data_IF_470551921421
#
_entry.id   IF_470551921421
#
_cell.length_a   1.000
_cell.length_b   1.000
_cell.length_c   1.000
_cell.angle_alpha   90.00
_cell.angle_beta   90.00
_cell.angle_gamma   90.00
#
_symmetry.space_group_name_H-M   'P 1'
#
loop_
_entity.id
_entity.type
_entity.pdbx_description
1 polymer ?
#
# COMPACT_ATOMS: atom_id res chain seq x y z
N UNK A 1 16.80 -8.37 -18.48
CA UNK A 1 16.74 -6.77 -18.24
C UNK A 1 18.28 -6.36 -17.69
N UNK A 2 18.37 -5.42 -18.58
CA UNK A 2 19.89 -4.58 -18.22
C UNK A 2 19.23 -3.78 -17.92
N UNK A 3 19.74 -3.11 -16.67
CA UNK A 3 20.04 -1.94 -16.23
C UNK A 3 21.83 -1.04 -16.12
N UNK A 4 21.01 0.21 -16.88
CA UNK A 4 22.54 1.17 -16.50
C UNK A 4 21.84 2.30 -16.27
N UNK A 5 23.48 3.10 -16.59
CA UNK A 5 23.77 4.60 -16.77
C UNK A 5 22.51 5.58 -15.54
N UNK A 6 22.97 5.17 -14.41
CA UNK A 6 21.90 5.79 -12.76
C UNK A 6 22.32 7.04 -12.93
N UNK A 7 21.49 7.91 -12.90
CA UNK A 7 21.58 9.52 -12.79
C UNK A 7 20.89 9.96 -12.57
N UNK A 8 20.65 11.43 -11.61
CA UNK A 8 19.99 12.07 -11.08
C UNK A 8 19.57 13.15 -12.08
N UNK A 9 18.34 13.73 -12.49
CA UNK A 9 18.03 14.79 -13.47
C UNK A 9 16.71 15.67 -12.35
N UNK A 10 17.27 17.16 -12.55
CA UNK A 10 16.74 18.14 -11.55
C UNK A 10 16.11 19.48 -12.53
N UNK A 11 15.22 19.71 -11.94
CA UNK A 11 14.52 20.99 -12.61
C UNK A 11 13.48 20.81 -13.86
N UNK A 12 12.91 19.66 -13.67
CA UNK A 12 12.10 18.93 -14.69
C UNK A 12 10.38 19.47 -14.49
N UNK A 13 9.72 20.08 -15.15
CA UNK A 13 8.55 20.14 -15.57
C UNK A 13 7.57 18.78 -16.27
N UNK A 14 8.02 17.91 -15.19
CA UNK A 14 7.01 16.66 -15.49
C UNK A 14 5.94 16.60 -15.75
N UNK A 15 5.26 17.19 -15.09
CA UNK A 15 3.31 16.98 -14.60
C UNK A 15 2.84 18.62 -14.83
N UNK A 16 1.90 18.21 -14.87
CA UNK A 16 1.13 19.59 -14.80
C UNK A 16 0.82 20.09 -13.57
N UNK A 17 0.78 21.50 -13.14
CA UNK A 17 0.18 21.76 -12.18
C UNK A 17 1.04 21.60 -11.09
N UNK A 18 1.74 20.84 -11.06
CA UNK A 18 3.09 20.81 -10.00
C UNK A 18 4.76 21.46 -9.77
N UNK A 19 5.00 21.78 -8.86
CA UNK A 19 6.75 22.40 -8.91
C UNK A 19 7.08 21.09 -9.70
N UNK A 20 8.28 21.99 -10.00
CA UNK A 20 9.83 21.41 -10.06
C UNK A 20 10.01 20.19 -9.84
N UNK A 21 10.04 18.88 -10.59
CA UNK A 21 10.53 17.63 -9.91
C UNK A 21 12.12 17.06 -10.72
N UNK A 22 12.46 16.58 -9.51
CA UNK A 22 13.91 15.97 -9.67
C UNK A 22 13.43 14.00 -9.59
N UNK A 23 14.58 13.67 -10.50
CA UNK A 23 13.86 12.41 -10.26
C UNK A 23 15.41 11.74 -10.91
N UNK A 24 15.63 10.44 -9.98
CA UNK A 24 16.66 9.34 -10.59
C UNK A 24 16.03 8.69 -11.42
N UNK A 25 16.87 8.11 -12.39
CA UNK A 25 16.49 7.45 -13.24
C UNK A 25 17.55 6.18 -14.01
N UNK A 26 17.34 5.67 -14.58
CA UNK A 26 18.49 4.08 -15.00
C UNK A 26 17.61 4.18 -16.61
N UNK A 27 18.66 3.82 -17.22
CA UNK A 27 18.07 2.97 -18.45
C UNK A 27 17.78 1.83 -18.49
N UNK A 28 16.68 1.29 -19.31
CA UNK A 28 16.25 -0.30 -19.37
C UNK A 28 16.04 -1.08 -20.15
N UNK A 29 16.41 -1.85 -20.70
CA UNK A 29 16.43 -3.09 -21.93
C UNK A 29 16.42 -4.39 -21.48
N UNK A 30 15.06 -4.71 -21.91
CA UNK A 30 14.01 -5.89 -21.32
C UNK A 30 13.65 -6.65 -23.01
N UNK A 31 13.24 -7.53 -23.25
CA UNK A 31 12.60 -8.50 -24.51
C UNK A 31 11.00 -7.86 -24.22
N UNK A 32 10.50 -7.96 -23.09
CA UNK A 32 8.59 -8.12 -22.66
C UNK A 32 8.10 -6.37 -22.81
N UNK A 33 8.98 -5.47 -22.63
CA UNK A 33 8.54 -3.85 -22.60
C UNK A 33 9.77 -2.82 -23.54
N UNK A 34 8.65 -2.05 -24.12
CA UNK A 34 9.67 -1.24 -25.26
C UNK A 34 10.05 0.37 -24.35
N UNK A 35 9.33 0.52 -22.81
CA UNK A 35 9.92 1.10 -22.49
C UNK A 35 11.29 1.12 -21.96
N UNK A 36 12.01 2.68 -22.13
CA UNK A 36 13.54 2.26 -22.12
C UNK A 36 14.54 3.13 -21.01
N UNK A 37 13.36 3.27 -19.80
CA UNK A 37 13.69 4.06 -18.59
C UNK A 37 12.54 3.85 -17.33
N UNK A 38 13.54 3.78 -16.47
CA UNK A 38 12.75 3.77 -15.28
C UNK A 38 13.17 4.50 -14.09
N UNK A 39 11.79 5.29 -13.81
CA UNK A 39 12.61 6.60 -12.60
C UNK A 39 11.78 6.81 -11.56
N UNK A 40 12.14 7.55 -10.47
CA UNK A 40 11.20 7.84 -9.56
C UNK A 40 11.60 9.29 -9.12
N UNK A 41 10.81 10.11 -8.90
CA UNK A 41 10.53 11.44 -8.94
C UNK A 41 10.05 12.45 -7.89
N UNK A 42 10.44 13.40 -7.30
CA UNK A 42 9.95 13.98 -6.02
C UNK A 42 9.48 15.55 -6.30
N UNK A 43 9.15 16.28 -5.77
CA UNK A 43 8.96 17.81 -5.56
C UNK A 43 10.65 18.17 -5.37
N UNK A 44 11.23 18.95 -6.10
CA UNK A 44 12.33 19.55 -6.52
C UNK A 44 13.46 19.54 -4.48
N UNK A 45 12.39 20.12 -3.77
CA UNK A 45 12.54 20.44 -2.13
C UNK A 45 13.19 19.19 -1.70
N UNK A 46 12.95 17.61 -2.28
CA UNK A 46 13.36 16.97 -1.82
C UNK A 46 14.29 15.69 -2.62
N UNK A 47 14.65 16.74 -3.43
CA UNK A 47 15.43 15.78 -4.40
C UNK A 47 17.16 15.24 -4.17
N UNK A 48 17.55 16.03 -3.05
CA UNK A 48 18.24 15.78 -2.50
C UNK A 48 18.32 14.40 -1.55
N UNK A 49 16.83 13.88 -1.55
CA UNK A 49 16.72 12.58 -0.26
C UNK A 49 16.66 11.64 -1.37
N UNK A 50 16.89 11.34 -3.00
CA UNK A 50 16.73 10.62 -3.14
C UNK A 50 18.64 9.95 -4.19
N UNK A 51 18.38 9.12 -3.97
CA UNK A 51 19.81 7.49 -4.06
C UNK A 51 20.23 7.29 -5.26
N UNK A 52 21.06 7.78 -5.80
CA UNK A 52 21.59 7.79 -7.08
C UNK A 52 22.87 7.32 -7.50
N UNK A 53 23.60 6.86 -6.05
CA UNK A 53 24.87 6.11 -6.44
C UNK A 53 24.79 4.67 -6.06
N UNK A 54 24.00 3.66 -5.63
CA UNK A 54 23.70 2.68 -5.97
C UNK A 54 22.11 2.27 -6.46
N UNK A 55 21.63 0.82 -7.23
CA UNK A 55 20.89 0.44 -7.80
C UNK A 55 19.78 -0.51 -7.15
N UNK A 56 20.08 -0.55 -5.75
CA UNK A 56 19.18 -1.23 -4.76
C UNK A 56 17.72 -0.78 -5.09
N UNK A 57 17.20 0.18 -5.19
CA UNK A 57 15.71 0.45 -6.16
C UNK A 57 15.25 -0.30 -7.38
N UNK A 58 16.46 0.02 -8.16
CA UNK A 58 16.01 -0.05 -9.40
C UNK A 58 16.21 -2.12 -9.48
N UNK A 59 17.15 -2.80 -8.41
CA UNK A 59 17.14 -4.10 -8.64
C UNK A 59 15.73 -4.57 -7.84
N UNK A 60 15.15 -3.84 -6.85
CA UNK A 60 14.30 -4.70 -6.22
C UNK A 60 12.98 -4.36 -7.37
N UNK A 61 12.36 -3.19 -8.03
CA UNK A 61 11.87 -3.08 -8.89
C UNK A 61 11.47 -4.10 -10.61
N UNK A 62 12.63 -4.86 -10.43
CA UNK A 62 13.18 -5.67 -11.86
C UNK A 62 12.71 -6.69 -11.38
N UNK A 63 13.18 -7.14 -10.28
CA UNK A 63 12.63 -8.54 -9.57
C UNK A 63 11.44 -9.62 -10.26
N UNK A 64 10.01 -8.82 -9.86
CA UNK A 64 8.59 -9.78 -9.98
C UNK A 64 9.09 -9.79 -11.87
N UNK A 65 8.82 -8.62 -12.53
CA UNK A 65 8.90 -8.70 -14.28
C UNK A 65 9.96 -9.84 -14.41
N UNK A 66 10.97 -9.72 -14.17
CA UNK A 66 12.31 -9.91 -14.82
C UNK A 66 12.04 -12.09 -14.79
N UNK A 67 11.21 -12.07 -13.11
CA UNK A 67 11.01 -13.76 -12.87
C UNK A 67 10.26 -14.10 -13.31
N UNK A 68 8.93 -13.31 -14.21
CA UNK A 68 7.75 -13.63 -14.62
C UNK A 68 7.97 -13.89 -16.15
N UNK A 69 8.87 -13.21 -16.91
CA UNK A 69 9.57 -13.21 -18.12
C UNK A 69 10.54 -13.83 -18.18
N UNK A 70 11.26 -14.77 -17.43
CA UNK A 70 12.68 -15.26 -17.38
C UNK A 70 14.20 -15.05 -18.39
N UNK A 71 13.64 -13.55 -17.59
CA UNK A 71 14.69 -12.77 -18.49
C UNK A 71 15.77 -12.45 -17.44
N UNK A 72 17.35 -12.65 -17.36
CA UNK A 72 18.36 -12.26 -16.57
C UNK A 72 18.22 -10.85 -16.11
N UNK A 73 18.33 -10.52 -15.03
CA UNK A 73 19.10 -9.06 -14.66
C UNK A 73 20.61 -9.12 -14.80
N UNK A 74 20.97 -8.10 -15.13
CA UNK A 74 22.49 -7.31 -15.66
C UNK A 74 22.57 -5.40 -15.17
N UNK A 75 23.31 -5.27 -13.87
CA UNK A 75 23.37 -4.41 -13.10
C UNK A 75 24.46 -3.86 -13.35
N UNK A 76 24.74 -2.69 -14.22
CA UNK A 76 26.08 -1.96 -15.00
C UNK A 76 26.28 -0.73 -13.53
N UNK A 77 26.49 -1.61 -12.47
CA UNK A 77 26.55 -0.90 -11.15
C UNK A 77 26.59 -1.43 -10.00
N UNK A 78 26.90 -1.15 -8.72
CA UNK A 78 26.96 -1.71 -7.74
C UNK A 78 25.58 -1.53 -7.04
N UNK A 79 25.38 -2.53 -5.58
CA UNK A 79 24.22 -3.21 -5.19
C UNK A 79 24.52 -3.75 -4.00
N UNK A 80 23.80 -3.49 -2.94
CA UNK A 80 24.08 -3.62 -1.66
C UNK A 80 24.58 -4.68 -1.55
N UNK A 81 25.13 -5.26 -0.59
CA UNK A 81 26.04 -6.35 -0.59
C UNK A 81 24.83 -7.68 0.01
N UNK A 82 24.84 -7.06 1.36
CA UNK A 82 23.65 -7.56 1.66
C UNK A 82 22.12 -7.70 1.42
N UNK A 83 21.71 -6.79 0.72
CA UNK A 83 20.69 -7.42 0.11
C UNK A 83 20.46 -7.91 -1.15
N UNK A 84 21.96 -8.42 -2.55
CA UNK A 84 22.16 -8.97 -2.95
C UNK A 84 22.31 -10.53 -2.72
N UNK A 85 22.57 -10.29 -1.44
CA UNK A 85 22.90 -11.90 -0.54
C UNK A 85 21.32 -12.40 -0.33
N UNK A 86 20.82 -11.42 0.14
CA UNK A 86 19.41 -11.72 0.52
C UNK A 86 18.09 -12.67 -0.21
N UNK A 87 18.61 -11.00 -1.37
CA UNK A 87 17.51 -11.67 -2.82
C UNK A 87 18.29 -13.39 -3.47
N UNK A 88 19.21 -13.41 -3.09
CA UNK A 88 19.66 -14.98 -4.15
C UNK A 88 19.03 -16.09 -3.18
N UNK A 89 19.26 -15.82 -1.97
CA UNK A 89 19.51 -16.95 -0.88
C UNK A 89 17.96 -17.40 -0.32
N UNK A 90 17.24 -16.16 -0.33
CA UNK A 90 15.71 -15.65 0.23
C UNK A 90 14.44 -15.59 -0.30
N UNK A 91 15.21 -14.40 -0.56
CA UNK A 91 13.75 -13.78 -1.57
C UNK A 91 12.91 -14.13 -2.67
N UNK A 92 13.93 -14.88 -3.49
CA UNK A 92 13.61 -15.38 -4.45
C UNK A 92 12.83 -16.63 -4.04
N UNK A 93 12.95 -17.50 -2.74
CA UNK A 93 12.77 -18.76 -2.02
C UNK A 93 10.95 -18.19 -1.88
N UNK A 94 10.97 -17.04 -1.36
CA UNK A 94 9.61 -16.08 -0.64
C UNK A 94 8.42 -16.21 -1.75
N UNK A 95 9.22 -15.54 -3.16
CA UNK A 95 8.48 -15.22 -4.15
C UNK A 95 7.93 -16.65 -5.20
N UNK A 96 8.61 -17.78 -5.45
CA UNK A 96 8.30 -18.68 -6.02
C UNK A 96 7.32 -19.61 -5.31
N UNK A 97 7.07 -19.46 -3.59
CA UNK A 97 6.43 -19.99 -3.07
C UNK A 97 4.90 -19.29 -3.00
N UNK A 98 4.90 -17.82 -3.28
CA UNK A 98 3.81 -17.36 -3.55
C UNK A 98 3.05 -17.58 -5.16
N UNK A 99 4.00 -17.54 -6.36
CA UNK A 99 3.64 -17.97 -7.48
C UNK A 99 4.32 -18.77 -7.94
N UNK A 100 4.46 -20.40 -7.88
CA UNK A 100 4.95 -21.07 -8.68
C UNK A 100 5.37 -21.09 -10.49
N UNK A 101 4.60 -20.19 -10.87
CA UNK A 101 5.14 -19.78 -12.55
C UNK A 101 6.33 -18.84 -12.00
N UNK A 102 6.56 -18.37 -11.41
CA UNK A 102 7.89 -17.24 -11.58
C UNK A 102 9.20 -18.64 -10.85
N UNK A 103 10.32 -17.74 -11.75
CA UNK A 103 11.37 -18.79 -11.63
C UNK A 103 12.22 -18.03 -11.07
N UNK A 104 13.46 -18.52 -10.30
CA UNK A 104 14.90 -17.55 -9.74
C UNK A 104 15.52 -17.41 -11.78
N UNK A 105 15.98 -16.63 -11.47
CA UNK A 105 16.88 -15.72 -12.68
C UNK A 105 18.32 -15.59 -12.26
N UNK A 106 18.74 -15.79 -13.48
CA UNK A 106 20.82 -14.92 -13.36
C UNK A 106 20.56 -13.57 -13.06
N UNK A 107 20.66 -12.77 -11.60
CA UNK A 107 21.32 -11.53 -11.24
C UNK A 107 22.93 -11.53 -11.55
N UNK A 108 23.24 -10.61 -12.28
CA UNK A 108 24.42 -10.18 -12.57
C UNK A 108 25.14 -8.49 -11.91
N UNK A 109 25.49 -8.15 -10.92
CA UNK A 109 26.08 -7.00 -11.20
C UNK A 109 27.68 -6.58 -11.18
N UNK A 110 27.86 -5.24 -11.11
CA UNK A 110 29.22 -4.87 -11.58
C UNK A 110 29.93 -4.67 -9.84
N UNK A 111 29.39 -4.44 -8.94
CA UNK A 111 30.12 -4.79 -8.04
C UNK A 111 29.28 -4.43 -6.75
N UNK A 112 29.59 -4.13 -5.51
CA UNK A 112 29.02 -3.97 -4.47
C UNK A 112 29.39 -2.74 -3.83
N UNK A 113 28.10 -1.79 -2.43
CA UNK A 113 28.46 -0.33 -2.34
C UNK A 113 27.66 -0.31 -1.48
N UNK A 114 27.44 0.42 -0.60
CA UNK A 114 26.44 0.89 0.48
C UNK A 114 25.95 2.44 -0.21
N UNK A 115 24.45 2.84 0.07
CA UNK A 115 24.37 4.33 -0.13
C UNK A 115 25.15 4.93 0.73
N UNK A 116 25.42 5.95 -0.01
CA UNK A 116 25.67 7.08 1.05
C UNK A 116 25.08 7.90 1.77
N UNK A 117 25.10 7.78 3.19
CA UNK A 117 24.17 8.06 3.85
C UNK A 117 24.21 9.98 4.29
N UNK A 118 23.48 10.36 4.33
CA UNK A 118 23.36 12.33 4.64
C UNK A 118 23.40 11.96 6.30
N UNK A 119 24.12 13.07 6.46
CA UNK A 119 24.44 13.63 7.80
C UNK A 119 23.15 13.61 8.89
N UNK A 120 21.80 13.79 8.41
CA UNK A 120 20.46 13.51 9.13
C UNK A 120 19.54 12.66 8.43
N UNK A 121 19.06 11.61 9.68
CA UNK A 121 18.73 10.50 8.91
C UNK A 121 17.03 10.72 9.09
N UNK A 122 15.94 10.03 8.80
CA UNK A 122 14.74 10.30 9.27
C UNK A 122 14.13 8.77 9.48
N UNK A 123 12.85 9.03 10.23
CA UNK A 123 12.07 7.67 10.40
C UNK A 123 10.63 8.05 9.38
N UNK A 124 10.71 7.27 8.44
CA UNK A 124 9.29 7.54 7.50
C UNK A 124 8.51 5.93 7.37
N UNK A 125 7.45 6.72 7.55
CA UNK A 125 6.32 5.63 7.09
C UNK A 125 5.22 6.02 5.85
N UNK A 126 4.88 5.59 4.87
CA UNK A 126 3.66 5.02 4.61
C UNK A 126 2.36 6.16 5.54
N UNK A 127 1.89 6.80 4.17
CA UNK A 127 0.39 7.46 4.84
C UNK A 127 -0.75 7.89 4.51
N UNK A 128 -1.70 7.32 4.33
CA UNK A 128 -2.81 7.07 3.59
C UNK A 128 -4.17 7.66 3.65
N UNK A 129 -4.25 8.20 5.26
CA UNK A 129 -5.27 8.67 5.59
C UNK A 129 -6.49 7.46 6.44
N UNK A 130 -5.98 5.63 5.80
CA UNK A 130 -6.03 4.52 6.17
C UNK A 130 -6.14 4.21 7.79
N UNK A 131 -6.81 3.43 8.28
CA UNK A 131 -7.41 2.73 9.64
C UNK A 131 -5.49 2.30 10.06
N UNK A 132 -4.97 1.28 8.77
CA UNK A 132 -3.53 0.86 9.35
C UNK A 132 -2.81 2.07 9.10
N UNK A 133 -2.56 2.88 8.45
CA UNK A 133 -1.53 4.19 8.38
C UNK A 133 -1.71 4.62 10.11
N UNK A 134 -3.06 5.12 9.88
CA UNK A 134 -3.01 5.39 11.21
C UNK A 134 -2.91 4.94 12.77
N UNK A 135 -3.25 3.67 12.89
CA UNK A 135 -2.21 2.38 14.31
C UNK A 135 -0.83 2.76 13.60
N UNK A 136 0.10 2.83 12.67
CA UNK A 136 1.30 3.11 12.42
C UNK A 136 1.93 4.74 13.05
N UNK A 137 1.20 5.34 13.13
CA UNK A 137 1.39 6.79 13.71
C UNK A 137 0.89 6.50 15.22
N UNK A 138 -0.14 6.06 15.44
CA UNK A 138 -0.09 5.94 16.90
C UNK A 138 0.76 5.18 17.62
N UNK A 139 1.59 3.93 17.17
CA UNK A 139 2.24 3.62 17.76
C UNK A 139 3.87 4.27 17.60
N UNK A 140 3.82 4.30 16.29
CA UNK A 140 5.35 5.17 16.37
C UNK A 140 5.51 6.34 16.30
N UNK A 141 4.58 7.07 16.55
CA UNK A 141 5.13 8.86 16.34
C UNK A 141 3.82 9.42 17.87
N UNK A 142 2.81 8.57 18.53
CA UNK A 142 1.89 9.38 19.46
C UNK A 142 2.80 9.05 20.62
N UNK A 143 2.93 7.33 20.56
CA UNK A 143 3.47 6.88 21.73
C UNK A 143 4.96 6.60 21.27
N UNK A 144 5.43 7.00 20.84
CA UNK A 144 7.23 6.74 20.53
C UNK A 144 7.90 8.21 20.86
N UNK A 145 8.61 7.79 21.53
CA UNK A 145 9.54 9.21 22.39
C UNK A 145 10.92 9.21 22.05
N UNK A 146 11.35 7.71 21.87
CA UNK A 146 12.72 7.76 20.64
C UNK A 146 13.03 8.45 19.69
N UNK A 147 13.89 9.38 19.68
CA UNK A 147 13.91 10.04 17.94
C UNK A 147 14.79 9.30 16.93
N UNK A 148 15.08 8.09 17.67
CA UNK A 148 15.35 6.85 16.59
C UNK A 148 14.29 5.54 15.83
N UNK A 149 13.49 5.84 16.29
CA UNK A 149 12.17 5.06 16.41
C UNK A 149 10.65 6.13 15.79
N UNK A 150 11.07 7.47 16.53
CA UNK A 150 9.54 8.27 16.48
C UNK A 150 9.75 8.63 14.75
N UNK A 151 8.58 8.51 13.63
CA UNK A 151 8.10 9.05 12.73
C UNK A 151 8.60 10.63 12.70
N UNK A 152 9.11 11.00 12.07
CA UNK A 152 9.40 12.32 11.37
C UNK A 152 8.83 12.89 9.97
N UNK A 153 8.34 11.51 8.80
CA UNK A 153 8.42 12.21 7.36
C UNK A 153 6.99 10.89 7.06
N UNK A 154 6.25 11.21 6.24
CA UNK A 154 5.09 10.29 5.85
C UNK A 154 5.28 10.63 4.12
N UNK A 155 5.42 9.53 3.60
CA UNK A 155 5.63 9.13 2.00
C UNK A 155 3.63 8.83 1.49
N UNK A 156 3.77 9.57 0.35
CA UNK A 156 2.71 9.11 -0.59
C UNK A 156 3.24 8.39 -1.64
N UNK A 157 3.79 7.19 -1.80
CA UNK A 157 4.22 6.64 -3.02
C UNK A 157 3.05 6.77 -4.10
N UNK A 158 3.17 7.26 -5.68
CA UNK A 158 2.60 7.08 -6.78
C UNK A 158 2.89 6.02 -7.52
N UNK A 159 2.92 5.21 -7.39
CA UNK A 159 3.10 3.36 -7.82
C UNK A 159 2.44 3.09 -8.99
N UNK A 160 1.30 3.34 -9.18
CA UNK A 160 0.04 3.10 -10.70
C UNK A 160 -1.31 3.03 -10.31
N UNK A 161 -1.23 2.83 -8.17
CA UNK A 161 -2.31 2.46 -7.73
C UNK A 161 -4.09 3.05 -7.77
N UNK A 162 -3.59 4.01 -8.70
CA UNK A 162 -4.82 5.49 -8.84
C UNK A 162 -5.23 4.89 -9.92
N UNK A 163 -4.95 4.32 -11.04
CA UNK A 163 -5.58 3.72 -12.19
C UNK A 163 -4.07 4.04 -12.99
N UNK A 164 -4.65 4.69 -14.69
CA UNK A 164 -4.05 4.63 -15.67
C UNK A 164 -3.02 5.90 -15.93
N UNK A 165 -1.90 6.51 -15.25
CA UNK A 165 -0.99 7.82 -15.20
C UNK A 165 -0.93 8.43 -16.69
N UNK A 166 -1.77 7.89 -17.70
CA UNK A 166 -1.94 8.62 -19.02
C UNK A 166 -3.16 9.42 -18.77
N UNK A 167 -3.83 9.46 -18.25
CA UNK A 167 -5.45 9.77 -17.86
C UNK A 167 -4.83 10.98 -16.53
N UNK A 168 -5.63 12.41 -17.17
CA UNK A 168 -5.35 13.21 -16.15
C UNK A 168 -6.15 13.19 -14.75
N UNK A 169 -7.46 12.41 -15.02
CA UNK A 169 -8.35 12.23 -13.86
C UNK A 169 -7.42 11.23 -12.28
N UNK A 170 -6.34 10.54 -13.00
CA UNK A 170 -5.46 9.77 -12.18
C UNK A 170 -4.89 10.51 -11.18
N UNK A 171 -4.08 11.41 -12.27
CA UNK A 171 -3.52 12.32 -11.31
C UNK A 171 -3.80 13.69 -9.94
N UNK A 172 -4.88 13.61 -10.89
CA UNK A 172 -5.82 14.65 -10.07
C UNK A 172 -6.34 13.52 -8.64
N UNK A 173 -6.95 12.11 -9.13
CA UNK A 173 -6.89 11.90 -7.86
C UNK A 173 -6.06 11.56 -6.73
N UNK A 174 -4.71 11.33 -7.45
CA UNK A 174 -3.45 11.06 -6.40
C UNK A 174 -3.23 12.14 -5.88
N UNK A 175 -3.18 13.46 -6.58
CA UNK A 175 -2.86 14.89 -5.53
C UNK A 175 -3.70 15.15 -4.39
N UNK A 176 -5.22 14.77 -4.84
CA UNK A 176 -6.27 14.89 -4.05
C UNK A 176 -5.86 13.80 -2.47
N UNK A 177 -5.66 12.65 -3.04
CA UNK A 177 -4.96 11.98 -2.11
C UNK A 177 -4.08 12.33 -0.77
N UNK A 178 -2.96 12.51 -1.78
CA UNK A 178 -1.70 13.25 -0.82
C UNK A 178 -2.02 14.44 0.13
N UNK A 179 -2.72 15.31 -0.90
CA UNK A 179 -3.28 16.40 0.45
C UNK A 179 -3.70 16.23 1.22
N UNK A 180 -4.52 14.88 1.91
CA UNK A 180 -4.62 14.29 2.92
C UNK A 180 -3.69 14.36 3.95
N UNK A 181 -2.40 13.45 3.40
CA UNK A 181 -1.07 13.20 4.07
C UNK A 181 -0.46 14.37 4.23
N UNK A 182 -0.50 15.25 3.29
CA UNK A 182 0.08 16.74 3.40
C UNK A 182 -0.74 17.54 4.27
N UNK A 183 -1.89 17.27 4.70
CA UNK A 183 -2.54 18.48 5.50
C UNK A 183 -2.19 17.62 7.12
N UNK A 184 -2.58 16.61 7.03
CA UNK A 184 -2.36 16.10 8.47
C UNK A 184 -0.55 15.80 8.92
N UNK A 185 0.15 15.89 7.84
CA UNK A 185 1.72 16.07 8.09
C UNK A 185 1.85 17.71 8.99
N UNK A 186 1.07 18.53 8.11
CA UNK A 186 1.51 19.71 8.62
C UNK A 186 1.02 20.30 9.83
N UNK A 187 -0.52 19.14 10.09
CA UNK A 187 -1.01 19.82 11.75
C UNK A 187 -0.09 18.70 12.87
N UNK A 188 0.94 17.52 12.37
CA UNK A 188 1.79 16.83 13.22
C UNK A 188 2.89 17.44 13.49
N UNK A 189 3.34 18.44 12.28
CA UNK A 189 4.51 18.99 12.58
C UNK A 189 6.26 17.56 11.89
N UNK A 190 5.18 17.45 10.50
CA UNK A 190 6.20 16.37 10.15
C UNK A 190 5.96 16.47 8.65
N UNK A 191 7.48 16.24 7.94
CA UNK A 191 7.50 16.20 6.54
C UNK A 191 6.48 15.65 6.00
N UNK A 192 6.15 15.83 4.21
CA UNK A 192 5.16 14.76 3.60
C UNK A 192 5.51 15.17 2.07
N UNK A 193 6.21 13.88 1.50
CA UNK A 193 6.53 13.62 0.54
C UNK A 193 5.55 12.90 -0.82
N UNK A 194 5.27 13.12 -1.41
CA UNK A 194 4.31 12.06 -2.98
C UNK A 194 6.14 11.68 -3.79
N UNK A 195 6.11 10.37 -3.99
CA UNK A 195 7.09 9.82 -5.15
C UNK A 195 5.87 9.45 -5.94
N UNK A 196 6.70 9.46 -7.13
CA UNK A 196 6.32 8.99 -8.80
C UNK A 196 6.97 8.16 -9.19
N UNK A 197 6.72 7.46 -10.19
CA UNK A 197 7.13 6.14 -10.76
C UNK A 197 6.54 5.86 -12.38
N UNK A 198 7.16 5.24 -12.74
CA UNK A 198 6.55 4.54 -14.29
C UNK A 198 6.68 3.13 -14.17
N UNK A 199 7.05 2.55 -12.77
CA UNK A 199 7.35 0.95 -12.68
C UNK A 199 6.08 0.40 -13.44
N UNK A 200 4.71 0.95 -13.78
CA UNK A 200 3.80 0.05 -14.19
C UNK A 200 3.92 0.22 -16.08
N UNK A 201 5.01 1.05 -16.51
CA UNK A 201 5.19 0.64 -17.65
C UNK A 201 5.82 -0.91 -18.12
N UNK A 202 6.43 -1.21 -16.62
CA UNK A 202 7.13 -2.70 -17.08
C UNK A 202 6.39 -3.57 -16.57
N UNK A 203 5.36 -3.01 -15.67
CA UNK A 203 4.43 -4.33 -14.88
C UNK A 203 2.94 -4.55 -15.19
N UNK A 204 2.91 -5.78 -15.20
CA UNK A 204 1.21 -5.91 -15.77
C UNK A 204 -0.25 -5.12 -14.87
N UNK A 205 -1.51 -4.97 -15.13
CA UNK A 205 -1.99 -4.19 -14.52
C UNK A 205 -2.38 -4.57 -13.11
N UNK A 206 -2.32 -5.88 -13.19
CA UNK A 206 -2.79 -6.72 -12.14
C UNK A 206 -1.70 -7.31 -10.89
N UNK A 207 -0.45 -6.91 -10.98
CA UNK A 207 0.83 -7.31 -10.25
C UNK A 207 0.81 -6.07 -9.12
N UNK A 208 -0.25 -4.82 -9.25
CA UNK A 208 -0.29 -4.08 -8.38
C UNK A 208 -0.05 -4.74 -6.99
N UNK A 209 -1.26 -6.11 -7.01
CA UNK A 209 -1.28 -7.02 -5.80
C UNK A 209 -0.04 -7.54 -5.41
N UNK A 210 0.30 -8.66 -6.38
CA UNK A 210 1.10 -9.66 -6.53
C UNK A 210 2.48 -9.45 -6.01
N UNK A 211 2.99 -8.17 -6.87
CA UNK A 211 4.29 -7.33 -6.72
C UNK A 211 4.33 -6.07 -5.08
N UNK A 212 2.75 -6.00 -4.93
CA UNK A 212 2.67 -4.94 -4.19
C UNK A 212 3.54 -4.11 -3.44
N UNK A 213 3.99 -5.55 -2.26
CA UNK A 213 5.09 -5.23 -1.54
C UNK A 213 6.92 -5.02 -2.39
N UNK A 214 7.01 -5.52 -3.60
CA UNK A 214 8.42 -4.92 -3.69
C UNK A 214 8.26 -3.97 -4.47
N UNK A 215 6.86 -2.87 -5.11
CA UNK A 215 6.93 -1.71 -5.63
C UNK A 215 7.00 -0.58 -4.32
N UNK A 216 6.68 -1.25 -2.96
CA UNK A 216 6.10 -0.36 -1.92
C UNK A 216 8.26 -0.35 -1.68
N UNK A 217 8.81 -1.76 -1.44
CA UNK A 217 9.95 -1.48 -1.22
C UNK A 217 11.36 -0.74 -2.12
N UNK A 218 10.68 -1.03 -3.31
CA UNK A 218 11.68 -0.01 -4.25
C UNK A 218 11.37 1.27 -3.83
N UNK A 219 10.40 1.97 -3.58
CA UNK A 219 9.91 3.15 -3.35
C UNK A 219 10.17 3.21 -1.92
N UNK A 220 10.60 3.06 -0.97
CA UNK A 220 11.52 3.07 0.15
C UNK A 220 13.05 3.22 -0.18
N UNK A 221 13.63 2.11 -0.87
CA UNK A 221 15.11 2.08 -0.99
C UNK A 221 15.47 3.66 -2.21
N UNK A 222 14.72 3.79 -2.86
CA UNK A 222 15.14 5.22 -3.57
C UNK A 222 15.07 6.51 -2.42
N UNK A 223 14.88 6.46 -1.27
CA UNK A 223 15.39 6.96 -0.03
C UNK A 223 16.48 6.63 1.13
N UNK A 224 17.22 5.54 0.66
CA UNK A 224 18.06 4.89 1.88
C UNK A 224 19.32 5.61 2.06
N UNK A 225 19.75 6.75 1.24
CA UNK A 225 20.38 7.85 1.45
C UNK A 225 20.19 8.63 2.71
N UNK A 226 18.91 8.75 2.88
CA UNK A 226 18.03 10.01 4.08
C UNK A 226 17.22 9.19 5.17
N UNK A 227 17.01 7.76 5.04
CA UNK A 227 15.98 7.15 5.88
C UNK A 227 16.94 6.36 6.35
N UNK A 228 16.35 6.88 7.88
CA UNK A 228 17.52 5.03 9.22
C UNK A 228 16.64 3.86 9.20
N UNK A 229 15.03 4.10 9.20
CA UNK A 229 14.10 3.19 9.12
C UNK A 229 12.80 3.79 8.54
N UNK A 230 12.05 2.63 8.23
CA UNK A 230 10.85 3.30 7.31
C UNK A 230 9.49 1.72 7.76
N UNK A 231 8.88 2.54 8.48
CA UNK A 231 7.23 2.01 8.77
C UNK A 231 6.69 1.23 7.51
N UNK A 232 6.08 0.11 6.94
CA UNK A 232 5.41 -0.03 6.03
C UNK A 232 3.76 -0.52 7.45
N UNK A 233 3.31 0.01 7.23
CA UNK A 233 1.69 -0.37 7.38
C UNK A 233 1.03 -1.97 7.40
N UNK A 234 0.87 -2.60 7.90
CA UNK A 234 0.26 -4.18 7.77
C UNK A 234 -1.03 -3.95 8.51
N UNK A 235 -2.02 -4.55 7.60
CA UNK A 235 -3.51 -4.93 7.94
C UNK A 235 -3.52 -6.45 8.65
N UNK A 236 -2.55 -7.48 8.25
CA UNK A 236 -3.16 -8.67 8.81
C UNK A 236 -2.44 -8.55 9.72
N UNK A 237 -2.91 -9.41 11.24
CA UNK A 237 -2.20 -9.78 12.47
C UNK A 237 -0.85 -10.84 12.15
N UNK A 238 -0.11 -11.10 12.76
CA UNK A 238 0.23 -12.19 12.89
C UNK A 238 -0.05 -13.69 12.71
N UNK A 239 -0.93 -13.64 13.77
CA UNK A 239 -2.19 -15.06 13.78
C UNK A 239 -2.24 -15.06 11.96
N UNK A 240 -3.19 -14.18 12.05
CA UNK A 240 -4.12 -14.24 10.71
C UNK A 240 -3.02 -14.54 9.21
N UNK A 241 -2.13 -14.27 9.27
CA UNK A 241 -0.67 -14.48 8.31
C UNK A 241 -0.29 -16.16 8.35
N UNK A 242 -0.29 -16.28 9.36
CA UNK A 242 0.27 -18.27 9.60
C UNK A 242 -0.82 -18.79 9.46
N UNK A 243 -1.90 -18.46 9.38
CA UNK A 243 -3.21 -19.15 8.87
C UNK A 243 -3.93 -18.61 7.38
N UNK A 244 -3.08 -18.13 7.16
CA UNK A 244 -3.21 -18.04 5.32
C UNK A 244 -2.99 -19.29 4.46
N UNK A 245 -3.49 -19.51 3.69
CA UNK A 245 -2.88 -20.23 2.66
C UNK A 245 -2.00 -19.51 1.52
N UNK A 246 -0.48 -19.63 1.16
CA UNK A 246 0.18 -19.16 0.50
C UNK A 246 -0.07 -19.19 -0.94
N UNK A 247 -1.18 -20.27 -1.17
CA UNK A 247 -1.61 -21.08 -2.65
C UNK A 247 -2.75 -20.33 -3.20
N UNK A 248 -3.56 -19.73 -1.69
CA UNK A 248 -5.06 -19.45 -2.40
C UNK A 248 -5.04 -18.24 -3.17
N UNK A 249 -6.21 -18.12 -4.44
CA UNK A 249 -6.09 -17.12 -5.62
C UNK A 249 -6.65 -15.68 -4.79
N UNK A 250 -6.78 -15.76 -3.64
CA UNK A 250 -6.78 -14.56 -3.08
C UNK A 250 -6.73 -14.10 -2.16
N UNK A 251 -5.19 -14.44 -2.03
CA UNK A 251 -3.81 -14.45 -0.72
C UNK A 251 -2.77 -13.35 -1.28
N UNK A 252 -2.72 -12.01 -1.57
CA UNK A 252 -1.57 -11.19 -1.80
C UNK A 252 -0.44 -11.53 -1.39
N UNK A 253 0.84 -11.34 -2.26
CA UNK A 253 2.04 -11.35 -1.74
C UNK A 253 2.04 -10.48 -0.39
N UNK A 254 1.86 -9.55 -0.64
CA UNK A 254 1.49 -8.47 0.72
C UNK A 254 1.14 -8.92 2.32
N UNK A 255 -0.23 -9.70 1.49
CA UNK A 255 -1.14 -10.41 2.99
C UNK A 255 -0.31 -11.27 3.60
N UNK A 256 0.98 -11.99 2.96
CA UNK A 256 1.56 -13.20 3.15
C UNK A 256 2.80 -13.14 4.24
N UNK A 257 3.85 -12.42 3.47
CA UNK A 257 5.07 -12.82 3.85
C UNK A 257 5.88 -11.02 3.78
N UNK A 258 4.94 -9.72 3.81
CA UNK A 258 5.21 -8.56 4.40
C UNK A 258 6.50 -8.84 5.73
N UNK A 259 6.44 -9.30 6.64
CA UNK A 259 7.33 -9.11 8.29
C UNK A 259 8.38 -9.96 7.83
N UNK A 260 8.36 -10.54 7.20
CA UNK A 260 9.73 -11.53 6.61
C UNK A 260 10.16 -10.98 5.27
N UNK A 261 9.79 -10.74 4.14
CA UNK A 261 10.25 -9.97 3.00
C UNK A 261 11.09 -8.34 3.11
N UNK A 262 10.53 -7.84 3.66
CA UNK A 262 10.97 -6.63 4.31
C UNK A 262 12.03 -6.34 4.90
N UNK A 263 12.14 -7.10 6.37
CA UNK A 263 13.98 -7.49 6.77
C UNK A 263 15.15 -7.64 5.72
N UNK A 264 14.77 -8.80 4.93
CA UNK A 264 15.44 -9.38 4.42
C UNK A 264 15.75 -8.15 2.94
N UNK A 265 14.67 -7.56 2.42
CA UNK A 265 15.12 -5.99 1.41
C UNK A 265 15.91 -4.74 2.19
N UNK A 266 16.09 -5.41 3.45
CA UNK A 266 16.56 -4.16 4.04
C UNK A 266 18.20 -3.66 4.14
N UNK A 267 18.81 -2.46 3.12
CA UNK A 267 19.96 -2.37 3.16
C UNK A 267 20.65 -2.24 4.31
N UNK A 268 22.27 -2.46 4.59
CA UNK A 268 22.87 -1.44 5.70
C UNK A 268 22.17 -0.21 6.05
N UNK A 269 22.31 0.18 6.91
CA UNK A 269 21.62 1.32 7.54
C UNK A 269 20.76 2.07 7.64
N UNK A 270 19.49 1.22 6.78
CA UNK A 270 18.38 1.23 6.88
C UNK A 270 17.26 0.11 7.42
N UNK A 271 16.41 0.15 7.89
CA UNK A 271 15.67 -1.20 8.58
C UNK A 271 13.79 -0.37 7.79
N UNK A 272 13.80 -1.73 7.48
CA UNK A 272 12.26 -1.38 6.78
C UNK A 272 11.43 -2.42 7.48
N UNK A 273 10.11 -2.35 8.17
CA UNK A 273 9.84 -2.90 9.42
C UNK A 273 8.26 -3.09 9.16
N UNK A 274 7.82 -4.15 9.28
CA UNK A 274 6.30 -4.50 9.15
C UNK A 274 5.98 -3.69 10.13
N UNK A 275 4.31 -2.95 10.71
CA UNK A 275 4.09 -2.19 12.11
C UNK A 275 2.77 -2.75 11.91
N UNK A 276 1.98 -2.70 12.70
CA UNK A 276 0.27 -2.90 12.93
C UNK A 276 0.01 -4.42 12.69
N UNK A 277 1.26 -5.48 12.55
CA UNK A 277 0.61 -6.79 13.00
C UNK A 277 0.37 -7.68 14.00
N UNK A 278 0.56 -6.62 15.22
CA UNK A 278 0.01 -6.74 16.80
C UNK A 278 -1.65 -7.07 16.59
N UNK A 279 -1.88 -6.21 16.11
CA UNK A 279 -3.27 -6.31 16.35
C UNK A 279 -4.78 -6.38 15.02
N UNK A 280 -5.72 -6.99 15.54
CA UNK A 280 -6.55 -7.06 14.46
C UNK A 280 -7.05 -5.68 13.87
N UNK A 281 -7.54 -5.53 12.56
CA UNK A 281 -8.17 -4.48 12.07
C UNK A 281 -9.16 -3.59 13.03
N UNK A 282 -10.31 -4.07 13.13
CA UNK A 282 -11.46 -3.84 14.55
C UNK A 282 -10.48 -3.55 15.28
N UNK A 283 -9.34 -4.06 16.02
CA UNK A 283 -8.94 -3.48 17.28
C UNK A 283 -8.01 -1.67 16.58
N UNK A 284 -7.39 -2.22 15.70
CA UNK A 284 -6.82 -0.91 14.81
C UNK A 284 -7.74 0.58 14.87
N UNK A 285 -9.22 0.01 14.62
CA UNK A 285 -9.93 0.92 14.24
C UNK A 285 -10.93 1.41 16.20
N UNK A 286 -10.80 0.54 16.71
CA UNK A 286 -11.12 0.90 17.94
C UNK A 286 -10.20 1.91 18.40
N UNK A 287 -8.56 1.65 18.63
CA UNK A 287 -7.60 2.93 19.27
C UNK A 287 -7.82 4.47 17.96
N UNK A 288 -8.26 4.05 17.05
CA UNK A 288 -8.19 5.71 16.32
C UNK A 288 -9.65 6.11 17.05
N UNK A 289 -10.72 5.13 17.98
CA UNK A 289 -11.91 6.13 18.05
C UNK A 289 -11.58 7.48 18.46
N UNK A 290 -11.14 7.19 19.49
CA UNK A 290 -10.66 8.57 20.45
C UNK A 290 -9.64 9.38 20.34
N UNK A 291 -9.10 8.77 19.51
CA UNK A 291 -7.85 9.91 18.20
C UNK A 291 -8.72 11.14 17.48
N UNK A 292 -8.41 12.12 17.77
CA UNK A 292 -9.11 13.49 17.45
C UNK A 292 -8.79 13.58 15.58
N UNK A 293 -7.56 13.42 15.38
CA UNK A 293 -6.91 13.64 13.94
C UNK A 293 -7.37 12.24 13.15
N UNK A 294 -7.76 11.07 14.09
CA UNK A 294 -8.19 10.46 12.95
C UNK A 294 -9.57 10.59 12.67
N UNK A 295 -10.35 11.31 13.53
CA UNK A 295 -12.12 11.66 13.07
C UNK A 295 -12.03 12.66 12.32
N UNK A 296 -10.57 13.61 12.06
CA UNK A 296 -10.99 14.36 11.13
C UNK A 296 -10.60 13.72 9.79
N UNK A 297 -9.43 12.77 9.42
CA UNK A 297 -8.73 12.69 8.61
C UNK A 297 -8.99 11.16 8.03
N UNK A 298 -9.59 10.57 8.79
CA UNK A 298 -9.87 8.72 8.01
C UNK A 298 -10.28 8.90 6.83
N UNK A 299 -9.75 8.03 5.62
CA UNK A 299 -9.76 7.68 4.45
C UNK A 299 -9.52 6.62 4.29
N UNK A 300 -10.35 5.37 4.02
CA UNK A 300 -10.05 3.64 3.69
C UNK A 300 -10.67 3.87 2.41
N UNK A 301 -11.35 4.51 1.83
CA UNK A 301 -12.10 4.43 0.09
C UNK A 301 -10.67 4.66 -0.80
N UNK A 302 -10.34 3.46 -1.55
CA UNK A 302 -9.97 3.02 -2.92
C UNK A 302 -10.94 3.28 -4.13
N UNK A 303 -11.79 3.62 -4.50
CA UNK A 303 -12.64 3.54 -5.36
C UNK A 303 -11.73 4.24 -6.34
N UNK A 304 -11.59 3.40 -7.58
CA UNK A 304 -10.85 3.61 -8.85
C UNK A 304 -11.67 4.55 -9.89
N UNK A 305 -13.14 4.88 -9.70
CA UNK A 305 -13.89 5.03 -10.89
C UNK A 305 -13.64 7.02 -11.46
N UNK A 306 -13.85 6.88 -12.14
CA UNK A 306 -13.45 8.46 -12.98
C UNK A 306 -14.48 9.28 -12.44
N UNK A 307 -15.16 9.02 -11.84
CA UNK A 307 -16.87 9.90 -11.54
C UNK A 307 -16.22 9.75 -9.91
N UNK A 308 -15.30 9.43 -9.08
CA UNK A 308 -14.29 9.18 -7.81
C UNK A 308 -13.29 9.69 -7.54
N UNK A 309 -13.05 11.78 -8.42
CA UNK A 309 -11.76 11.88 -8.00
C UNK A 309 -11.62 12.15 -6.62
N UNK A 310 -12.58 12.68 -6.42
CA UNK A 310 -12.23 13.07 -4.45
C UNK A 310 -11.69 12.43 -3.54
N UNK A 311 -10.82 12.99 -2.81
CA UNK A 311 -10.19 11.72 -1.88
C UNK A 311 -11.18 11.77 -0.28
N UNK A 312 -12.25 10.91 -0.73
CA UNK A 312 -13.34 10.86 0.12
C UNK A 312 -14.14 9.70 0.28
N UNK A 313 -14.46 9.13 1.48
CA UNK A 313 -15.43 7.95 1.92
C UNK A 313 -16.17 7.99 0.80
N UNK A 314 -16.42 7.03 0.21
CA UNK A 314 -18.11 6.54 -0.72
C UNK A 314 -18.72 5.92 0.36
N UNK A 315 -18.60 5.32 1.45
CA UNK A 315 -19.83 4.67 2.25
C UNK A 315 -20.22 3.87 2.13
N UNK A 316 -20.13 2.61 1.07
CA UNK A 316 -20.52 1.94 0.41
C UNK A 316 -20.13 0.53 -0.39
N UNK A 317 -18.23 1.36 -0.34
CA UNK A 317 -17.73 -0.08 -0.72
C UNK A 317 -16.86 -0.66 0.55
N UNK A 318 -16.20 -2.13 0.07
CA UNK A 318 -16.33 -3.15 1.61
C UNK A 318 -14.96 -2.24 2.34
N UNK A 319 -14.14 -1.57 1.68
CA UNK A 319 -13.42 -0.51 2.64
C UNK A 319 -13.92 0.35 3.46
N UNK A 320 -14.45 0.75 2.97
CA UNK A 320 -15.97 1.82 3.79
C UNK A 320 -17.02 0.82 4.87
N UNK A 321 -17.48 0.37 4.44
CA UNK A 321 -18.66 -0.50 5.13
C UNK A 321 -18.07 -1.74 6.15
N UNK A 322 -16.82 -2.01 6.24
CA UNK A 322 -16.43 -2.81 7.13
C UNK A 322 -15.20 -1.71 8.25
N UNK A 323 -15.61 -0.54 8.19
CA UNK A 323 -14.81 0.53 8.73
C UNK A 323 -16.12 0.90 9.87
N UNK A 324 -16.65 1.66 9.06
CA UNK A 324 -18.27 1.81 9.30
C UNK A 324 -18.74 0.44 10.67
N UNK A 325 -18.64 -0.44 10.50
CA UNK A 325 -19.30 -1.60 10.95
C UNK A 325 -18.21 -1.89 12.49
N UNK A 326 -17.04 -1.72 12.02
CA UNK A 326 -16.28 -1.61 13.57
C UNK A 326 -16.34 -0.59 14.05
N UNK A 327 -16.76 0.65 13.83
CA UNK A 327 -17.08 2.19 14.78
C UNK A 327 -18.10 1.94 15.01
N UNK A 328 -19.05 1.14 14.48
CA UNK A 328 -20.59 1.15 14.82
C UNK A 328 -20.83 0.32 16.00
N UNK A 329 -19.71 -0.87 15.90
CA UNK A 329 -19.82 -1.81 17.19
C UNK A 329 -18.87 -1.34 18.75
N UNK A 330 -17.66 -0.54 17.82
CA UNK A 330 -17.54 0.14 19.39
C UNK A 330 -18.11 1.31 19.95
N UNK A 331 -19.17 1.70 19.56
CA UNK A 331 -20.22 2.88 19.78
C UNK A 331 -19.69 4.10 19.54
N UNK A 332 -18.47 4.12 18.48
CA UNK A 332 -17.81 5.73 17.89
C UNK A 332 -18.62 5.85 16.58
N UNK A 333 -19.15 5.36 16.23
CA UNK A 333 -19.59 5.51 14.45
C UNK A 333 -20.26 7.34 14.18
N UNK A 334 -20.64 7.94 15.42
CA UNK A 334 -21.06 9.46 15.57
C UNK A 334 -19.92 10.36 14.97
N UNK A 335 -19.19 10.08 15.91
CA UNK A 335 -17.45 10.72 15.98
C UNK A 335 -17.02 10.89 14.51
N UNK A 336 -17.26 10.14 13.65
CA UNK A 336 -17.02 10.07 12.59
C UNK A 336 -17.89 10.74 11.41
N UNK A 337 -18.81 11.56 11.33
CA UNK A 337 -19.87 11.79 10.89
C UNK A 337 -19.72 13.03 9.63
N UNK A 338 -17.88 13.47 10.19
CA UNK A 338 -17.26 14.54 9.03
C UNK A 338 -16.69 13.40 7.49
N UNK A 339 -16.07 12.78 7.84
CA UNK A 339 -15.61 11.47 7.16
C UNK A 339 -16.47 10.84 6.64
N UNK A 340 -17.93 10.59 6.84
CA UNK A 340 -18.69 9.59 6.41
C UNK A 340 -19.99 9.60 6.25
N UNK A 341 -20.62 9.63 4.92
CA UNK A 341 -22.78 9.49 5.67
C UNK A 341 -22.77 8.52 5.79
N UNK A 342 -23.18 8.51 7.30
CA UNK A 342 -24.29 7.79 8.35
C UNK A 342 -25.24 7.66 7.62
N UNK A 343 -25.81 8.70 7.24
CA UNK A 343 -27.51 8.35 6.65
C UNK A 343 -27.32 7.12 5.53
N UNK A 344 -26.51 7.40 4.75
CA UNK A 344 -25.97 5.96 3.84
C UNK A 344 -25.37 5.03 3.92
N UNK A 345 -24.68 4.54 5.22
CA UNK A 345 -24.79 3.31 5.99
C UNK A 345 -25.21 3.01 6.85
N UNK A 346 -26.63 3.43 7.16
CA UNK A 346 -27.53 3.12 8.06
C UNK A 346 -28.67 2.43 6.72
N UNK A 347 -29.08 2.69 5.51
CA UNK A 347 -29.33 1.90 4.49
C UNK A 347 -29.10 1.17 4.32
N UNK A 348 -27.74 0.55 4.30
CA UNK A 348 -27.39 -0.83 3.59
C UNK A 348 -26.51 -1.28 4.88
N UNK A 349 -26.61 -1.00 6.36
CA UNK A 349 -25.87 -1.76 7.61
C UNK A 349 -26.14 -3.04 7.67
N UNK A 350 -27.76 -3.20 7.71
CA UNK A 350 -28.31 -4.43 8.31
C UNK A 350 -27.72 -5.82 6.91
N UNK A 351 -28.05 -5.49 5.82
CA UNK A 351 -27.63 -5.96 4.56
C UNK A 351 -25.98 -6.41 4.47
N UNK A 352 -25.31 -5.64 5.23
CA UNK A 352 -23.79 -5.99 4.80
C UNK A 352 -23.78 -6.67 6.15
N UNK A 353 -24.01 -6.67 7.33
CA UNK A 353 -24.06 -7.34 8.39
C UNK A 353 -24.59 -8.96 7.81
N UNK A 354 -25.44 -9.26 7.59
CA UNK A 354 -26.32 -10.10 6.77
C UNK A 354 -24.89 -10.86 5.80
N UNK A 355 -23.94 -10.58 4.85
CA UNK A 355 -23.04 -10.66 4.42
C UNK A 355 -21.72 -11.27 5.06
N UNK A 356 -21.67 -10.37 6.28
CA UNK A 356 -20.61 -10.61 7.05
C UNK A 356 -20.92 -12.06 7.70
N UNK A 357 -21.91 -12.33 8.65
CA UNK A 357 -22.33 -13.84 8.88
C UNK A 357 -22.58 -14.85 7.80
N UNK A 358 -22.72 -14.63 6.85
CA UNK A 358 -22.42 -15.93 5.42
C UNK A 358 -20.88 -16.02 5.66
N UNK A 359 -20.34 -14.78 5.42
CA UNK A 359 -18.77 -15.05 5.06
C UNK A 359 -17.57 -15.69 6.08
N UNK A 360 -18.55 -15.42 7.69
CA UNK A 360 -17.87 -15.60 8.92
C UNK A 360 -16.42 -16.46 8.43
N UNK A 361 -16.43 -17.88 7.75
CA UNK A 361 -16.01 -18.48 7.93
C UNK A 361 -14.44 -18.66 6.92
N UNK A 362 -15.13 -17.95 5.57
CA UNK A 362 -13.95 -17.88 4.40
C UNK A 362 -13.30 -15.88 3.96
N UNK A 363 -13.33 -15.43 5.13
CA UNK A 363 -13.02 -14.05 5.04
C UNK A 363 -12.98 -13.71 6.06
N UNK A 364 -11.50 -13.20 6.55
CA UNK A 364 -10.59 -12.96 7.69
C UNK A 364 -11.24 -11.89 7.92
N UNK A 365 -11.80 -10.68 7.32
CA UNK A 365 -12.36 -9.36 7.70
C UNK A 365 -13.45 -9.62 8.25
N UNK A 366 -14.34 -10.24 7.97
CA UNK A 366 -16.04 -10.80 7.87
C UNK A 366 -15.51 -11.32 9.82
N UNK A 367 -14.87 -12.98 9.51
CA UNK A 367 -14.16 -13.11 10.69
C UNK A 367 -14.50 -11.74 11.97
N UNK A 368 -13.10 -11.39 12.02
CA UNK A 368 -12.85 -10.24 12.71
C UNK A 368 -13.71 -9.24 12.71
N UNK A 369 -14.42 -8.85 12.21
CA UNK A 369 -15.59 -7.81 12.68
C UNK A 369 -17.02 -8.54 13.36
N UNK A 370 -16.90 -9.71 13.00
CA UNK A 370 -18.18 -10.48 13.77
C UNK A 370 -17.80 -10.97 14.88
N UNK A 371 -16.55 -11.12 15.22
CA UNK A 371 -15.80 -11.72 16.56
C UNK A 371 -15.63 -10.37 17.59
N UNK A 372 -15.44 -8.78 16.88
CA UNK A 372 -15.18 -8.01 17.32
C UNK A 372 -17.06 -7.52 18.10
N UNK A 373 -17.58 -7.28 16.83
CA UNK A 373 -19.20 -7.42 17.52
C UNK A 373 -19.49 -7.76 18.59
N UNK A 374 -19.02 -9.17 18.38
CA UNK A 374 -19.65 -10.07 19.60
C UNK A 374 -19.43 -9.60 20.97
N UNK A 375 -18.08 -9.58 21.04
CA UNK A 375 -17.04 -8.82 22.16
C UNK A 375 -17.24 -7.52 22.75
N UNK A 376 -17.77 -6.89 21.87
CA UNK A 376 -18.75 -5.51 22.57
C UNK A 376 -20.09 -5.35 22.45
N UNK A 377 -21.01 -6.93 22.68
CA UNK A 377 -22.30 -7.21 22.88
C UNK A 377 -23.10 -6.60 21.76
N UNK A 378 -22.84 -6.50 20.68
CA UNK A 378 -23.46 -6.28 19.48
C UNK A 378 -24.51 -7.40 19.10
N UNK A 379 -26.01 -7.67 19.04
CA UNK A 379 -26.61 -8.49 18.25
C UNK A 379 -26.50 -7.89 16.86
N UNK A 380 -26.30 -9.43 16.13
CA UNK A 380 -25.82 -9.83 14.90
C UNK A 380 -26.96 -10.77 14.41
N UNK A 381 -27.30 -10.73 13.00
CA UNK A 381 -28.47 -12.03 12.57
C UNK A 381 -28.07 -12.99 12.90
N UNK A 382 -28.92 -13.74 12.86
CA UNK A 382 -28.83 -15.37 12.96
C UNK A 382 -28.29 -16.31 11.40
N UNK A 383 -27.54 -16.46 11.36
CA UNK A 383 -27.19 -17.13 9.87
C UNK A 383 -28.52 -17.46 9.14
N UNK A 384 -29.54 -18.11 9.49
CA UNK A 384 -30.79 -18.68 9.03
C UNK A 384 -31.57 -16.95 8.13
N UNK A 385 -31.91 -15.77 8.86
CA UNK A 385 -31.99 -14.81 8.70
C UNK A 385 -31.35 -14.27 7.59
N UNK A 386 -29.81 -14.13 8.08
CA UNK A 386 -28.98 -13.44 6.91
C UNK A 386 -29.01 -14.31 5.55
N UNK A 387 -28.55 -15.57 5.80
CA UNK A 387 -29.24 -16.18 4.30
C UNK A 387 -30.61 -16.09 3.61
N UNK A 388 -31.19 -15.79 4.48
CA UNK A 388 -32.97 -15.74 3.42
C UNK A 388 -32.89 -14.02 3.13
N UNK A 389 -32.40 -12.68 3.62
CA UNK A 389 -31.79 -11.99 3.53
C UNK A 389 -31.64 -11.55 1.68
N UNK A 390 -30.11 -12.05 2.08
CA UNK A 390 -28.99 -12.04 0.94
C UNK A 390 -29.93 -13.05 -0.15
N UNK A 391 -30.58 -13.77 -0.05
CA UNK A 391 -31.22 -14.66 -0.80
C UNK A 391 -32.76 -13.80 -1.76
N UNK A 392 -33.64 -13.13 -0.92
CA UNK A 392 -34.19 -12.55 -1.61
C UNK A 392 -33.57 -10.96 -1.80
N UNK A 393 -32.63 -10.46 -1.48
CA UNK A 393 -31.87 -9.29 -2.01
C UNK A 393 -31.13 -10.06 -3.53
N UNK A 394 -30.52 -10.79 -3.33
CA UNK A 394 -30.18 -11.24 -4.93
C UNK A 394 -31.40 -11.85 -5.72
N UNK A 395 -32.42 -12.20 -5.61
CA UNK A 395 -33.58 -12.31 -6.26
C UNK A 395 -34.25 -11.04 -7.05
N UNK A 396 -34.34 -10.27 -6.01
CA UNK A 396 -35.41 -9.15 -6.63
C UNK A 396 -33.67 -7.91 -7.07
N UNK A 397 -32.74 -8.00 -6.84
CA UNK A 397 -31.31 -7.09 -7.62
C UNK A 397 -31.39 -7.57 -9.32
N UNK A 398 -31.24 -9.02 -8.80
CA UNK A 398 -31.14 -9.76 -10.62
C UNK A 398 -31.91 -8.92 -11.71
N UNK A 399 -33.18 -8.48 -12.15
CA UNK A 399 -33.93 -7.28 -13.25
C UNK A 399 -33.01 -6.90 -13.11
N UNK A 400 -32.67 -5.41 -11.99
CA UNK A 400 -31.69 -4.68 -12.52
C UNK A 400 -30.55 -4.73 -12.95
N UNK A 401 -29.63 -5.94 -12.55
CA UNK A 401 -28.34 -5.79 -12.76
C UNK A 401 -28.45 -6.61 -13.86
N UNK A 402 -29.57 -7.70 -14.75
CA UNK A 402 -29.48 -7.99 -16.23
C UNK A 402 -30.08 -6.86 -16.94
N UNK A 403 -30.30 -5.65 -16.38
CA UNK A 403 -31.08 -4.45 -17.33
C UNK A 403 -29.64 -3.12 -17.34
N UNK A 404 -28.66 -3.43 -16.36
CA UNK A 404 -27.63 -2.67 -16.24
C UNK A 404 -26.53 -2.93 -17.17
N UNK A 405 -26.48 -4.69 -17.57
CA UNK A 405 -25.37 -5.32 -17.85
C UNK A 405 -26.06 -5.01 -19.42
N UNK A 406 -27.47 -4.94 -19.70
CA UNK A 406 -27.47 -4.58 -21.35
C UNK A 406 -27.72 -3.22 -21.80
N UNK A 407 -27.36 -2.17 -20.91
CA UNK A 407 -27.00 -1.04 -21.23
C UNK A 407 -25.41 -0.78 -21.25
N UNK A 408 -24.32 -1.78 -21.13
CA UNK A 408 -23.07 -1.54 -21.45
C UNK A 408 -23.04 -2.41 -22.59
N UNK A 409 -23.51 -2.71 -23.11
CA UNK A 409 -23.35 -3.19 -24.84
C UNK A 409 -23.24 -2.06 -25.88
#
# INVERSE_FOLDING_TARGET
MKISNLRIERHLNLYEGVNLQTRVICDVECAFCKARELYFSVDDNYGDWLTADVYDAFLVAALYPAMYYKEPIEVEGCVSKKLYHNILHYVFGLIRDYDSFLQEIPIHVKGFANAEKLKHLHVGTGFSGGVDSFSTIIDNFENENDLDYKIDSLFFFHVGQYGNVKNSKTWERAYNRFSITKNFAVEIGVNAIMMNTNLFDYYQPHWEYDAGVLCRIASVLIFQKTLKRYYISNTCTYKEMAMMNMTDHHVDLAESADPIIMPLLSPEGLDILCDGAQYSRTIKTQYLSDYILAQKYLNVCVDTAETHVSATNCGHCSKCLRTMMALESAGSLEKFNHVFDLQKYKQIAFLYKCQQVCKYKTDSFARDNIDFARSKGKKLPSKQVAFVVLTFYKFFSLPYRMLRRLKIK
#
